data_IF_156929977803
#
_entry.id   IF_156929977803
#
_cell.length_a   1.000
_cell.length_b   1.000
_cell.length_c   1.000
_cell.angle_alpha   90.00
_cell.angle_beta   90.00
_cell.angle_gamma   90.00
#
_symmetry.space_group_name_H-M   'P 1'
#
loop_
_entity.id
_entity.type
_entity.pdbx_description
1 polymer ?
#
# COMPACT_ATOMS: atom_id res chain seq x y z
N UNK A 1 6.61 -23.75 20.10
CA UNK A 1 7.60 -22.51 21.19
C UNK A 1 6.96 -23.24 22.52
N UNK A 2 8.04 -22.84 23.35
CA UNK A 2 7.78 -23.50 24.83
C UNK A 2 7.19 -22.03 25.24
N UNK A 3 6.28 -22.25 26.49
CA UNK A 3 5.72 -20.54 27.11
C UNK A 3 6.66 -19.78 27.34
N UNK A 4 8.00 -20.04 27.73
CA UNK A 4 8.91 -18.98 28.37
C UNK A 4 9.38 -18.56 27.03
N UNK A 5 9.46 -19.35 25.87
CA UNK A 5 9.94 -18.45 24.46
C UNK A 5 8.96 -17.50 24.28
N UNK A 6 7.33 -17.59 24.27
CA UNK A 6 6.70 -16.89 23.53
C UNK A 6 6.81 -15.52 24.28
N UNK A 7 7.17 -15.61 25.55
CA UNK A 7 7.02 -15.12 26.98
C UNK A 7 8.11 -13.70 27.00
N UNK A 8 9.69 -14.34 26.24
CA UNK A 8 10.76 -13.42 26.06
C UNK A 8 10.20 -12.60 24.64
N UNK A 9 9.64 -13.61 23.45
CA UNK A 9 9.28 -13.22 22.36
C UNK A 9 8.44 -11.97 22.59
N UNK A 10 7.14 -11.75 23.74
CA UNK A 10 6.14 -11.08 23.34
C UNK A 10 6.92 -9.61 24.40
N UNK A 11 7.91 -9.49 24.70
CA UNK A 11 8.31 -8.91 25.80
C UNK A 11 9.02 -8.07 24.68
N UNK A 12 9.92 -8.35 23.76
CA UNK A 12 11.27 -8.06 23.09
C UNK A 12 10.15 -6.93 21.80
N UNK A 13 8.77 -7.70 21.77
CA UNK A 13 8.40 -7.18 20.80
C UNK A 13 7.05 -5.60 21.31
N UNK A 14 7.35 -5.56 22.83
CA UNK A 14 7.00 -4.32 23.65
C UNK A 14 7.97 -3.84 23.70
N UNK A 15 8.79 -4.32 23.75
CA UNK A 15 10.51 -2.82 23.90
C UNK A 15 10.60 -2.60 22.57
N UNK A 16 10.45 -3.09 21.58
CA UNK A 16 10.50 -2.59 20.43
C UNK A 16 9.65 -1.38 19.80
N UNK A 17 8.19 -1.79 20.17
CA UNK A 17 7.26 -0.57 20.19
C UNK A 17 7.53 0.29 20.99
N UNK A 18 7.77 0.42 22.45
CA UNK A 18 7.85 1.11 23.55
C UNK A 18 9.51 2.25 22.60
N UNK A 19 10.80 1.58 22.26
CA UNK A 19 11.39 2.51 21.41
C UNK A 19 10.94 3.07 20.82
N UNK A 20 10.09 2.67 19.97
CA UNK A 20 9.84 3.44 18.35
C UNK A 20 8.95 4.51 19.03
N UNK A 21 8.04 4.79 20.05
CA UNK A 21 7.50 5.83 20.62
C UNK A 21 8.22 6.41 21.49
N UNK A 22 9.54 6.36 21.86
CA UNK A 22 10.29 7.33 22.28
C UNK A 22 10.95 8.09 21.06
N UNK A 23 11.33 7.40 20.58
CA UNK A 23 12.06 7.73 19.00
C UNK A 23 11.32 8.52 18.21
N UNK A 24 10.02 8.41 17.47
CA UNK A 24 9.44 8.64 16.53
C UNK A 24 7.85 9.55 16.89
N UNK A 25 7.79 9.11 18.03
CA UNK A 25 6.26 10.13 19.22
C UNK A 25 6.68 10.74 19.78
N UNK A 26 7.54 10.59 21.06
CA UNK A 26 8.10 11.72 21.97
C UNK A 26 9.10 12.28 21.45
N UNK A 27 10.07 11.74 20.98
CA UNK A 27 11.47 12.70 19.92
C UNK A 27 12.13 12.60 21.09
N UNK A 28 12.02 11.61 22.03
CA UNK A 28 12.82 11.81 23.60
C UNK A 28 14.48 10.62 23.84
N UNK A 29 15.36 10.63 23.96
CA UNK A 29 16.25 9.22 24.33
C UNK A 29 15.53 8.48 24.96
N UNK A 30 16.55 7.12 23.96
CA UNK A 30 15.72 5.75 24.49
C UNK A 30 16.40 5.25 26.15
N UNK A 31 16.93 6.47 26.58
CA UNK A 31 17.16 6.34 28.33
C UNK A 31 15.92 6.29 28.58
N UNK A 32 15.53 7.85 28.49
CA UNK A 32 13.95 8.72 28.94
C UNK A 32 13.12 7.82 29.13
N UNK A 33 11.87 7.79 29.91
CA UNK A 33 10.92 6.82 29.98
C UNK A 33 9.75 8.07 30.13
N UNK A 34 9.37 8.59 29.31
CA UNK A 34 8.13 9.58 28.95
C UNK A 34 6.91 8.72 29.61
N UNK A 35 6.23 9.57 30.40
CA UNK A 35 4.21 9.56 30.39
C UNK A 35 3.48 8.80 29.53
N UNK A 36 2.98 8.13 29.16
CA UNK A 36 1.64 7.58 28.22
C UNK A 36 0.76 7.84 28.88
N UNK A 37 -0.25 8.80 28.23
CA UNK A 37 -1.74 9.34 28.70
C UNK A 37 -2.16 7.68 28.18
N UNK A 38 -3.26 7.65 28.57
CA UNK A 38 -4.16 6.43 28.18
C UNK A 38 -4.82 5.56 27.17
N UNK A 39 -5.20 7.03 25.99
CA UNK A 39 -4.94 6.51 24.68
C UNK A 39 -3.60 6.13 23.60
N UNK A 40 -2.64 6.27 24.27
CA UNK A 40 -0.87 6.11 23.93
C UNK A 40 -0.73 5.06 24.49
N UNK A 41 -0.72 4.72 25.76
CA UNK A 41 -1.21 3.17 26.28
C UNK A 41 -2.00 2.09 25.18
N UNK A 42 -2.99 2.33 25.06
CA UNK A 42 -3.85 1.67 24.10
C UNK A 42 -3.04 1.32 22.91
N UNK A 43 -2.75 2.81 22.37
CA UNK A 43 -2.10 2.49 21.21
C UNK A 43 -0.90 1.66 20.88
N UNK A 44 0.23 1.85 22.07
CA UNK A 44 1.57 0.86 22.15
C UNK A 44 0.77 -0.55 21.90
N UNK A 45 0.04 -0.78 22.91
CA UNK A 45 -0.51 -2.44 22.88
C UNK A 45 -1.54 -2.61 21.34
N UNK A 46 -2.17 -2.19 20.96
CA UNK A 46 -2.66 -2.14 19.26
C UNK A 46 -1.29 -2.45 18.37
N UNK A 47 -0.50 -1.56 18.53
CA UNK A 47 0.83 -2.00 17.64
C UNK A 47 1.82 -3.20 17.75
N UNK A 48 1.57 -3.60 18.71
CA UNK A 48 2.13 -4.35 19.33
C UNK A 48 1.77 -5.88 18.81
N UNK A 49 0.00 -5.76 19.53
CA UNK A 49 -0.62 -7.14 18.75
C UNK A 49 -0.46 -6.77 17.22
N UNK A 50 -0.76 -6.05 16.13
CA UNK A 50 -0.45 -5.95 14.77
C UNK A 50 0.90 -6.20 14.71
N UNK A 51 2.15 -6.35 14.94
CA UNK A 51 3.34 -7.07 15.02
C UNK A 51 3.37 -8.46 15.49
N UNK A 52 2.82 -8.62 16.47
CA UNK A 52 2.85 -10.57 16.33
C UNK A 52 1.86 -10.88 14.50
N UNK A 53 1.01 -10.51 14.38
CA UNK A 53 0.11 -11.17 13.37
C UNK A 53 1.03 -10.66 12.04
N UNK A 54 1.47 -10.03 11.83
CA UNK A 54 2.42 -9.36 11.14
C UNK A 54 3.58 -10.64 10.84
N UNK A 55 4.51 -10.92 11.69
CA UNK A 55 5.45 -11.83 12.17
C UNK A 55 4.65 -13.22 11.96
N UNK A 56 3.14 -13.78 12.39
CA UNK A 56 2.74 -14.90 11.94
C UNK A 56 2.56 -15.04 10.60
N UNK A 57 2.27 -14.12 9.89
CA UNK A 57 2.14 -14.25 8.47
C UNK A 57 3.13 -14.33 7.86
N UNK A 58 4.67 -13.79 8.11
CA UNK A 58 5.39 -13.61 7.70
C UNK A 58 6.06 -15.10 7.78
N UNK A 59 6.31 -15.46 9.26
CA UNK A 59 6.32 -17.45 9.34
C UNK A 59 5.85 -18.37 8.27
N UNK A 60 4.36 -17.99 8.13
CA UNK A 60 3.90 -18.87 6.98
C UNK A 60 4.54 -18.69 5.48
N UNK A 61 4.85 -17.61 4.91
CA UNK A 61 5.38 -16.87 4.07
C UNK A 61 7.21 -17.58 3.59
N UNK A 62 7.92 -18.04 5.08
CA UNK A 62 9.21 -18.11 4.95
C UNK A 62 9.49 -18.81 4.54
N UNK A 63 10.58 -19.53 3.62
CA UNK A 63 11.97 -18.45 4.03
C UNK A 63 11.98 -17.44 2.58
N UNK A 64 11.69 -16.53 2.72
CA UNK A 64 11.92 -15.07 2.14
C UNK A 64 13.16 -14.19 2.17
N UNK A 65 13.83 -13.20 1.53
CA UNK A 65 14.68 -12.06 1.98
C UNK A 65 14.47 -11.13 1.44
N UNK A 66 14.67 -10.05 2.69
CA UNK A 66 13.91 -8.82 3.01
C UNK A 66 14.46 -7.45 1.88
N UNK A 67 14.28 -6.99 1.26
CA UNK A 67 15.36 -6.15 -0.15
C UNK A 67 14.95 -4.90 -0.19
N UNK A 68 13.82 -4.13 1.07
CA UNK A 68 13.65 -3.29 1.34
C UNK A 68 12.54 -2.29 2.65
N UNK A 69 12.82 -1.20 3.13
CA UNK A 69 11.62 -1.18 3.85
C UNK A 69 11.45 0.45 3.68
N UNK A 70 10.68 1.32 3.10
CA UNK A 70 10.51 2.28 3.25
C UNK A 70 11.03 2.96 1.97
N UNK A 71 10.86 2.61 0.93
CA UNK A 71 11.44 2.33 -0.53
C UNK A 71 10.80 3.17 -1.52
N UNK A 72 11.54 4.29 -1.81
CA UNK A 72 11.11 5.16 -2.59
C UNK A 72 11.61 4.50 -4.11
N UNK A 73 10.28 4.89 -4.89
CA UNK A 73 10.22 4.39 -6.41
C UNK A 73 9.63 5.45 -6.93
N UNK A 74 10.63 5.79 -8.58
CA UNK A 74 10.43 7.13 -8.89
C UNK A 74 10.65 6.81 -10.63
N UNK A 75 9.55 6.86 -11.24
CA UNK A 75 9.62 6.44 -12.78
C UNK A 75 9.80 8.58 -13.56
N UNK A 76 10.25 8.78 -14.80
CA UNK A 76 9.70 9.57 -15.34
C UNK A 76 8.61 9.09 -16.67
N UNK A 77 7.87 9.88 -16.60
CA UNK A 77 6.47 9.62 -18.01
C UNK A 77 6.43 10.70 -18.56
N UNK A 78 6.50 10.47 -20.10
CA UNK A 78 6.38 11.38 -20.56
C UNK A 78 5.23 11.81 -21.64
N UNK A 79 4.07 12.66 -21.59
CA UNK A 79 3.01 12.66 -22.50
C UNK A 79 3.01 13.49 -23.35
N UNK A 80 2.00 13.42 -23.73
CA UNK A 80 2.06 14.98 -24.91
C UNK A 80 0.73 15.55 -24.69
N UNK A 81 1.11 17.05 -24.59
CA UNK A 81 0.16 17.86 -24.41
C UNK A 81 0.14 19.31 -25.50
N UNK A 82 -0.70 19.69 -25.55
CA UNK A 82 -0.74 20.90 -26.73
C UNK A 82 -0.19 21.81 -26.69
N UNK A 83 0.78 21.79 -26.18
CA UNK A 83 2.19 22.73 -25.66
C UNK A 83 3.16 22.13 -26.30
N UNK A 84 3.22 20.49 -26.34
CA UNK A 84 4.62 19.50 -26.64
C UNK A 84 4.90 18.73 -25.37
N UNK A 85 5.96 17.77 -25.32
CA UNK A 85 6.02 17.29 -24.64
C UNK A 85 6.03 17.45 -22.99
N UNK A 86 5.72 17.08 -22.34
CA UNK A 86 5.48 17.26 -20.44
C UNK A 86 6.07 15.78 -19.84
N UNK A 87 6.96 16.34 -19.18
CA UNK A 87 8.17 15.03 -18.95
C UNK A 87 7.45 14.98 -17.02
N UNK A 88 6.41 14.21 -16.53
CA UNK A 88 6.04 13.96 -15.22
C UNK A 88 6.70 12.84 -14.31
N UNK A 89 7.21 12.85 -13.18
CA UNK A 89 7.93 12.29 -12.20
C UNK A 89 6.34 11.47 -11.47
N UNK A 90 6.74 9.86 -11.75
CA UNK A 90 5.53 9.17 -11.05
C UNK A 90 5.72 8.42 -10.39
N UNK A 91 5.48 7.67 -9.29
CA UNK A 91 5.93 7.04 -7.48
C UNK A 91 5.59 6.89 -6.68
N UNK A 92 6.17 6.64 -5.71
CA UNK A 92 5.94 6.66 -4.16
C UNK A 92 6.56 6.20 -3.66
N UNK A 93 6.05 5.98 -1.95
CA UNK A 93 7.64 5.15 -1.09
C UNK A 93 6.68 3.64 -1.41
N UNK A 94 7.28 2.73 -0.95
CA UNK A 94 6.86 0.86 -0.82
C UNK A 94 7.33 0.67 0.31
N UNK A 95 6.14 0.57 1.13
CA UNK A 95 6.40 -0.07 2.60
C UNK A 95 7.61 -0.71 2.52
N UNK A 96 6.96 -1.93 2.19
CA UNK A 96 8.35 -3.12 1.83
C UNK A 96 8.33 -3.74 1.09
N UNK A 97 9.48 -4.16 0.54
CA UNK A 97 10.09 -5.21 -0.46
C UNK A 97 10.82 -6.67 0.11
N UNK A 98 9.80 -7.78 -0.36
CA UNK A 98 11.15 -8.97 -0.01
C UNK A 98 10.69 -9.78 -1.60
N UNK A 99 11.77 -10.87 -1.30
CA UNK A 99 12.00 -11.71 -2.67
C UNK A 99 11.83 -13.17 -2.28
N UNK A 100 10.84 -14.20 -2.81
CA UNK A 100 11.14 -15.64 -2.62
C UNK A 100 11.14 -16.43 -4.25
N UNK A 101 12.25 -16.87 -4.04
CA UNK A 101 12.67 -17.66 -5.79
C UNK A 101 13.30 -16.78 -6.39
N UNK A 102 12.61 -16.44 -7.92
CA UNK A 102 12.38 -15.41 -9.11
C UNK A 102 10.95 -14.17 -8.60
N UNK A 103 10.82 -14.45 -7.54
CA UNK A 103 9.41 -13.28 -7.48
C UNK A 103 9.65 -12.04 -6.36
N UNK A 104 9.63 -11.00 -6.89
CA UNK A 104 10.01 -9.83 -5.63
C UNK A 104 8.50 -9.53 -5.69
N UNK A 105 8.01 -9.07 -4.43
CA UNK A 105 6.93 -9.05 -4.02
C UNK A 105 6.71 -7.74 -3.20
N UNK A 106 6.17 -6.77 -3.77
CA UNK A 106 5.71 -5.20 -3.00
C UNK A 106 4.43 -5.87 -1.66
N UNK A 107 4.84 -5.30 -0.62
CA UNK A 107 3.75 -5.12 0.19
C UNK A 107 3.24 -3.47 0.73
N UNK A 108 2.04 -3.77 0.36
CA UNK A 108 2.01 -2.55 1.26
C UNK A 108 0.91 -2.75 2.28
N UNK A 109 1.02 -1.90 3.72
CA UNK A 109 0.11 -2.32 4.86
C UNK A 109 -0.67 -1.84 4.78
N UNK A 110 -1.69 -2.00 5.01
CA UNK A 110 -3.30 -1.45 5.65
C UNK A 110 -3.79 -1.56 6.64
N UNK A 111 -4.04 -0.71 7.84
CA UNK A 111 -4.76 -0.72 9.21
C UNK A 111 -6.27 -0.76 9.35
N UNK A 112 -6.91 -0.25 8.12
CA UNK A 112 -8.02 -0.24 7.86
C UNK A 112 -8.60 -0.55 6.52
N UNK A 113 -9.89 -0.48 6.65
CA UNK A 113 -10.37 -0.94 4.87
C UNK A 113 -10.90 -2.16 4.85
N UNK A 114 -11.00 -2.41 3.76
CA UNK A 114 -11.56 -4.31 3.53
C UNK A 114 -11.01 -4.84 2.33
N UNK A 115 -10.35 -5.36 1.93
CA UNK A 115 -10.22 -5.97 0.87
C UNK A 115 -10.73 -5.58 -0.72
N UNK A 116 -10.34 -5.61 -1.28
CA UNK A 116 -11.23 -5.57 -3.06
C UNK A 116 -10.55 -6.46 -3.75
N UNK A 117 -11.72 -6.55 -4.94
CA UNK A 117 -11.34 -7.24 -6.51
C UNK A 117 -12.14 -7.29 -7.17
N UNK A 118 -11.00 -6.21 -7.65
CA UNK A 118 -11.67 -5.86 -9.28
C UNK A 118 -11.51 -6.87 -10.54
N UNK A 119 -12.61 -6.17 -11.19
CA UNK A 119 -12.67 -7.32 -12.42
C UNK A 119 -11.83 -7.08 -13.20
N UNK A 120 -11.18 -6.16 -13.46
CA UNK A 120 -10.55 -5.64 -14.31
C UNK A 120 -9.50 -4.60 -14.25
N UNK A 121 -7.95 -4.40 -14.84
CA UNK A 121 -7.80 -3.03 -15.01
C UNK A 121 -8.56 -2.07 -14.65
N UNK A 122 -9.38 -1.56 -15.74
CA UNK A 122 -10.29 -0.15 -16.21
C UNK A 122 -11.01 0.18 -14.98
N UNK A 123 -11.87 -0.87 -14.11
CA UNK A 123 -12.19 -0.23 -12.55
C UNK A 123 -10.86 0.36 -11.97
N UNK A 124 -9.66 0.52 -11.65
CA UNK A 124 -8.77 1.06 -11.06
C UNK A 124 -8.86 2.39 -11.50
N UNK A 125 -9.38 2.83 -12.98
CA UNK A 125 -9.10 4.23 -13.55
C UNK A 125 -10.79 4.51 -13.27
N UNK A 126 -11.79 3.73 -13.75
CA UNK A 126 -13.37 4.26 -13.58
C UNK A 126 -13.78 5.19 -12.33
N UNK A 127 -13.90 6.29 -12.77
CA UNK A 127 -14.40 6.96 -11.06
C UNK A 127 -15.87 6.51 -10.41
N UNK A 128 -15.52 6.00 -9.15
CA UNK A 128 -16.57 5.42 -8.58
C UNK A 128 -16.00 5.10 -6.85
N UNK A 129 -17.44 5.44 -6.11
CA UNK A 129 -17.25 5.16 -4.75
C UNK A 129 -16.36 4.67 -4.13
N UNK A 130 -16.74 3.61 -4.61
CA UNK A 130 -15.75 2.00 -4.23
C UNK A 130 -14.63 1.60 -4.76
N UNK A 131 -14.14 2.63 -5.98
CA UNK A 131 -12.73 2.51 -6.72
C UNK A 131 -11.68 1.82 -5.86
N UNK A 132 -10.65 0.66 -6.57
CA UNK A 132 -9.82 0.06 -5.36
C UNK A 132 -8.42 1.36 -5.47
N UNK A 133 -8.74 1.98 -5.15
CA UNK A 133 -7.28 3.13 -4.60
C UNK A 133 -6.35 2.94 -4.17
N UNK A 134 -6.40 1.50 -3.45
CA UNK A 134 -4.92 1.09 -2.69
C UNK A 134 -4.36 -0.09 -3.74
N UNK A 135 -5.19 -1.02 -4.07
CA UNK A 135 -4.67 -2.04 -5.37
C UNK A 135 -4.15 -0.90 -6.62
N UNK A 136 -4.64 0.37 -7.74
CA UNK A 136 -4.07 1.46 -8.05
C UNK A 136 -2.68 1.86 -7.67
N UNK A 137 -2.77 1.97 -6.45
CA UNK A 137 -1.02 2.75 -5.96
C UNK A 137 -0.24 1.77 -5.82
N UNK A 138 -0.39 0.17 -5.48
CA UNK A 138 0.36 -0.68 -5.22
C UNK A 138 0.66 -1.36 -7.00
N UNK A 139 -0.24 -1.11 -7.83
CA UNK A 139 -0.02 -1.77 -9.30
C UNK A 139 1.14 -0.57 -10.00
N UNK A 140 0.72 1.06 -9.71
CA UNK A 140 1.85 1.84 -10.01
C UNK A 140 3.32 1.33 -9.85
N UNK A 141 3.44 0.77 -8.00
CA UNK A 141 4.63 0.79 -7.91
C UNK A 141 5.09 -0.78 -8.58
N UNK A 142 4.29 -1.62 -9.06
CA UNK A 142 4.37 -2.52 -9.71
C UNK A 142 4.73 -2.41 -11.04
N UNK A 143 4.04 -1.52 -11.39
CA UNK A 143 4.83 -0.94 -13.09
C UNK A 143 6.17 -0.31 -13.64
N UNK A 144 6.28 0.48 -12.55
CA UNK A 144 7.71 0.88 -12.09
C UNK A 144 8.84 0.30 -11.86
N UNK A 145 8.42 -0.54 -10.82
CA UNK A 145 9.39 -1.90 -10.55
C UNK A 145 9.84 -3.09 -11.76
N UNK A 146 8.77 -3.78 -12.55
CA UNK A 146 8.61 -4.38 -13.60
C UNK A 146 9.48 -4.30 -14.73
N UNK A 147 10.07 -2.69 -15.07
CA UNK A 147 11.05 -1.79 -16.04
C UNK A 147 12.42 -2.09 -15.13
N UNK A 148 12.52 -1.92 -14.00
CA UNK A 148 13.93 -1.80 -13.09
C UNK A 148 14.65 -3.08 -13.07
N UNK A 149 13.96 -3.96 -12.98
CA UNK A 149 14.63 -5.78 -12.89
C UNK A 149 13.81 -6.72 -13.34
N UNK A 150 14.43 -7.82 -13.37
CA UNK A 150 14.00 -9.25 -14.29
C UNK A 150 13.28 -10.44 -13.63
N UNK A 151 12.78 -9.85 -11.95
CA UNK A 151 12.19 -10.89 -11.88
C UNK A 151 10.63 -10.69 -11.46
N UNK A 152 9.87 -11.36 -11.35
CA UNK A 152 8.48 -11.61 -11.58
C UNK A 152 8.14 -10.79 -10.61
N UNK A 153 6.78 -9.33 -10.55
CA UNK A 153 6.33 -8.78 -9.49
C UNK A 153 5.40 -8.86 -9.23
N UNK A 154 5.19 -9.18 -7.96
CA UNK A 154 3.50 -9.73 -7.48
C UNK A 154 3.24 -8.82 -6.28
N UNK A 155 2.28 -7.57 -6.14
CA UNK A 155 1.95 -6.89 -5.31
C UNK A 155 0.85 -7.03 -4.70
N UNK A 156 1.12 -6.98 -3.63
CA UNK A 156 0.23 -7.58 -2.35
C UNK A 156 -0.26 -6.20 -1.38
N UNK A 157 -1.41 -6.63 -0.89
CA UNK A 157 -2.12 -5.50 0.07
C UNK A 157 -2.01 -6.71 1.18
N UNK A 158 -1.58 -5.83 2.11
CA UNK A 158 -1.49 -6.59 3.97
C UNK A 158 -2.47 -6.09 4.75
N UNK A 159 -3.83 -6.56 5.14
CA UNK A 159 -4.80 -6.07 5.70
C UNK A 159 -4.17 -6.37 6.99
N UNK A 160 -3.70 -5.71 8.37
CA UNK A 160 -3.04 -6.33 9.36
C UNK A 160 -4.32 -6.91 9.99
N UNK A 161 -5.38 -6.21 10.03
CA UNK A 161 -6.42 -6.85 11.15
C UNK A 161 -6.71 -8.09 10.43
N UNK A 162 -6.57 -8.76 9.26
CA UNK A 162 -6.90 -9.89 9.12
C UNK A 162 -5.92 -10.85 8.92
N UNK A 163 -4.77 -10.41 9.22
CA UNK A 163 -3.35 -11.35 9.24
C UNK A 163 -3.50 -12.02 10.37
N UNK A 164 -3.87 -11.99 11.45
CA UNK A 164 -4.66 -13.23 11.84
C UNK A 164 -5.37 -14.40 11.98
N UNK A 165 -5.82 -14.86 10.51
CA UNK A 165 -6.73 -15.93 10.04
C UNK A 165 -5.52 -16.52 9.26
N UNK A 166 -5.59 -17.59 9.92
CA UNK A 166 -4.99 -18.89 8.96
C UNK A 166 -4.96 -19.05 7.31
N UNK A 167 -6.17 -18.50 7.15
CA UNK A 167 -6.30 -18.80 5.57
C UNK A 167 -6.59 -17.29 4.99
N UNK A 168 -5.55 -16.06 5.27
CA UNK A 168 -5.89 -14.70 4.63
C UNK A 168 -4.08 -14.90 3.99
N UNK A 169 -4.56 -14.30 2.76
CA UNK A 169 -3.54 -14.31 1.82
C UNK A 169 -3.48 -12.85 1.46
N UNK A 170 -2.24 -11.92 1.35
CA UNK A 170 -2.22 -10.92 1.07
C UNK A 170 -2.17 -10.60 -0.28
N UNK A 171 -2.23 -11.62 -1.38
CA UNK A 171 -2.40 -11.57 -2.48
C UNK A 171 -3.40 -10.94 -3.25
N UNK A 172 -2.74 -9.93 -4.40
CA UNK A 172 -3.96 -9.10 -4.72
C UNK A 172 -4.96 -10.25 -6.25
N UNK A 173 -6.19 -10.42 -6.10
CA UNK A 173 -6.94 -10.88 -7.01
C UNK A 173 -7.57 -10.09 -7.19
N UNK A 174 -7.75 -10.74 -9.32
CA UNK A 174 -8.88 -9.96 -10.26
C UNK A 174 -10.01 -10.88 -10.53
N UNK A 175 -10.87 -10.26 -10.36
CA UNK A 175 -11.92 -11.19 -11.74
C UNK A 175 -13.27 -10.76 -11.33
N UNK A 176 -14.10 -11.26 -12.05
CA UNK A 176 -15.86 -11.04 -11.99
C UNK A 176 -16.09 -11.58 -11.45
N UNK A 177 -17.65 -10.97 -10.56
CA UNK A 177 -18.16 -11.42 -9.48
C UNK A 177 -18.72 -12.89 -10.07
N UNK A 178 -18.80 -13.65 -9.41
CA UNK A 178 -18.83 -15.04 -9.63
C UNK A 178 -18.26 -16.15 -10.35
N UNK A 179 -17.40 -15.91 -10.67
CA UNK A 179 -15.83 -16.45 -11.70
C UNK A 179 -14.57 -16.54 -10.49
N UNK A 180 -13.93 -17.35 -10.89
CA UNK A 180 -12.97 -17.90 -10.46
C UNK A 180 -11.92 -16.63 -10.66
N UNK A 181 -11.34 -16.20 -9.20
CA UNK A 181 -10.14 -15.25 -9.13
C UNK A 181 -8.88 -15.38 -9.63
N UNK A 182 -8.39 -14.60 -10.29
CA UNK A 182 -6.99 -14.53 -10.76
C UNK A 182 -6.13 -14.12 -9.84
N UNK A 183 -4.66 -14.56 -9.05
CA UNK A 183 -4.25 -14.30 -8.22
C UNK A 183 -3.43 -13.46 -9.25
N UNK A 184 -2.57 -12.36 -8.62
CA UNK A 184 -1.45 -11.31 -9.62
C UNK A 184 -0.07 -12.21 -9.00
N UNK A 185 0.11 -12.76 -9.52
CA UNK A 185 1.93 -13.15 -8.94
C UNK A 185 2.42 -12.51 -9.77
N UNK A 186 2.45 -12.29 -11.01
CA UNK A 186 3.27 -11.45 -11.79
C UNK A 186 2.55 -10.11 -12.30
N UNK A 187 2.62 -9.42 -12.40
CA UNK A 187 2.21 -7.89 -12.55
C UNK A 187 2.34 -8.07 -14.02
N UNK A 188 3.91 -8.57 -14.87
CA UNK A 188 3.86 -8.40 -16.12
C UNK A 188 2.67 -8.81 -17.16
N UNK A 189 1.68 -9.22 -16.75
CA UNK A 189 0.70 -9.74 -17.42
C UNK A 189 -0.64 -8.47 -17.53
N UNK A 190 -0.50 -7.62 -17.11
CA UNK A 190 -1.33 -6.32 -16.66
C UNK A 190 -0.30 -5.09 -17.46
N UNK A 191 0.85 -5.22 -17.09
CA UNK A 191 1.39 -3.97 -17.22
C UNK A 191 1.40 -3.10 -18.61
N UNK A 192 1.25 -3.48 -19.41
CA UNK A 192 0.53 -2.73 -20.68
C UNK A 192 -0.17 -2.06 -20.58
N UNK A 193 -1.61 -2.90 -20.27
CA UNK A 193 -2.98 -2.45 -20.13
C UNK A 193 -2.86 -1.18 -19.22
N UNK A 194 -2.15 -1.65 -17.20
CA UNK A 194 -2.25 -0.56 -16.66
C UNK A 194 -1.08 0.80 -17.01
N UNK A 195 -0.18 0.59 -17.93
CA UNK A 195 0.16 1.97 -18.44
C UNK A 195 -0.34 2.48 -19.23
N UNK A 196 -0.73 1.58 -20.32
CA UNK A 196 -1.64 3.02 -21.54
C UNK A 196 -2.68 3.56 -20.86
N UNK A 197 -3.56 2.93 -19.99
CA UNK A 197 -4.58 3.61 -18.96
C UNK A 197 -4.07 4.77 -18.54
N UNK A 198 -3.00 4.58 -17.67
CA UNK A 198 -2.60 5.47 -16.68
C UNK A 198 -1.81 6.73 -17.34
N UNK A 199 -1.45 6.70 -18.76
CA UNK A 199 -0.71 7.07 -19.50
C UNK A 199 -1.93 8.59 -20.06
N UNK A 200 -3.29 7.82 -20.49
CA UNK A 200 -4.24 8.32 -20.59
C UNK A 200 -5.05 9.64 -19.48
N UNK A 201 -5.23 8.75 -18.24
CA UNK A 201 -5.37 9.33 -17.36
C UNK A 201 -4.66 10.85 -16.77
N UNK A 202 -3.16 10.64 -17.57
CA UNK A 202 -2.29 11.76 -16.89
C UNK A 202 -2.42 12.80 -18.14
N UNK A 203 -2.72 12.51 -19.27
CA UNK A 203 -3.06 12.90 -20.82
C UNK A 203 -4.18 13.92 -20.24
N UNK A 204 -5.34 13.81 -19.63
CA UNK A 204 -6.42 13.59 -19.59
C UNK A 204 -6.31 15.14 -18.43
N UNK A 205 -5.73 14.67 -17.45
CA UNK A 205 -5.31 15.70 -16.02
C UNK A 205 -4.49 16.85 -16.92
N UNK A 206 -3.57 16.76 -17.98
CA UNK A 206 -2.95 18.01 -17.77
C UNK A 206 -3.20 18.33 -19.68
N UNK A 207 -4.31 17.83 -20.19
CA UNK A 207 -5.42 18.87 -20.94
C UNK A 207 -5.73 19.80 -20.44
N UNK A 208 -5.22 21.04 -21.64
CA UNK A 208 -6.22 22.17 -21.92
C UNK A 208 -7.66 22.30 -22.11
N UNK A 209 -8.08 20.95 -22.72
CA UNK A 209 -9.53 21.07 -23.64
C UNK A 209 -10.50 20.73 -22.37
N UNK A 210 -10.12 20.19 -21.26
CA UNK A 210 -10.69 20.02 -20.06
C UNK A 210 -10.91 20.93 -18.78
N UNK A 211 -12.08 21.32 -18.71
CA UNK A 211 -12.05 22.67 -17.16
C UNK A 211 -12.17 21.61 -16.01
N UNK A 212 -11.09 21.75 -15.36
CA UNK A 212 -11.93 21.11 -14.02
C UNK A 212 -13.09 21.57 -13.27
N UNK A 213 -13.71 20.41 -12.74
CA UNK A 213 -15.19 20.76 -12.05
C UNK A 213 -15.15 20.02 -11.01
N UNK A 214 -15.96 20.85 -10.20
CA UNK A 214 -16.34 20.27 -8.59
C UNK A 214 -16.77 19.25 -8.44
N UNK A 215 -16.37 18.13 -7.48
CA UNK A 215 -16.98 16.71 -7.53
C UNK A 215 -18.60 16.73 -7.39
N UNK A 216 -19.60 15.81 -8.03
CA UNK A 216 -21.04 16.01 -7.42
C UNK A 216 -20.87 15.14 -6.07
N UNK A 217 -20.12 14.35 -5.53
CA UNK A 217 -20.25 13.48 -4.24
C UNK A 217 -19.38 14.17 -2.88
N UNK A 218 -20.30 15.14 -2.43
CA UNK A 218 -20.23 16.41 -1.27
C UNK A 218 -19.52 15.40 -0.20
N UNK A 219 -20.07 13.79 -0.46
CA UNK A 219 -19.58 13.46 0.93
C UNK A 219 -17.74 13.15 1.18
N UNK A 220 -16.82 13.55 -0.12
CA UNK A 220 -15.98 13.47 -0.23
C UNK A 220 -15.00 15.11 0.35
N UNK A 221 -15.85 16.08 0.17
CA UNK A 221 -16.09 17.40 0.80
C UNK A 221 -15.72 17.09 1.96
N UNK A 222 -16.03 16.45 2.71
CA UNK A 222 -16.40 16.50 3.99
C UNK A 222 -14.91 16.68 4.91
N UNK A 223 -14.25 15.89 4.52
CA UNK A 223 -12.64 16.12 5.01
C UNK A 223 -11.84 16.38 4.19
N UNK A 224 -12.41 17.07 2.99
CA UNK A 224 -11.41 17.78 2.20
C UNK A 224 -10.52 19.09 2.29
N UNK A 225 -9.63 19.21 2.15
CA UNK A 225 -9.09 20.37 3.13
C UNK A 225 -9.15 21.85 2.30
N UNK A 226 -9.51 21.51 0.66
CA UNK A 226 -10.01 22.52 -0.06
C UNK A 226 -11.71 22.80 -0.05
N UNK A 227 -12.30 22.32 0.80
CA UNK A 227 -13.71 22.35 1.15
C UNK A 227 -14.25 23.79 1.55
N UNK A 228 -13.43 24.54 2.09
CA UNK A 228 -13.84 26.09 2.36
C UNK A 228 -13.63 26.91 0.88
N UNK A 229 -12.36 26.02 0.22
CA UNK A 229 -12.61 27.49 -1.36
C UNK A 229 -13.56 26.58 -2.47
N UNK A 230 -14.07 25.64 -2.30
CA UNK A 230 -15.02 25.42 -3.44
C UNK A 230 -16.46 25.78 -2.57
N UNK A 231 -16.79 26.21 -1.31
CA UNK A 231 -17.48 27.01 -0.71
C UNK A 231 -18.63 25.64 -0.48
N UNK A 232 -17.80 24.79 -0.21
CA UNK A 232 -18.53 23.21 0.27
C UNK A 232 -18.92 22.76 1.75
#
# INVERSE_FOLDING_TARGET
LSSAASDVYKRQLQAYVDNAFKEKFFHVPLTEQPEYNGTQLIHSKVIASYLRQLLRNDLQYAPFRMEGMEQDVREMMEIDTPQGKLALQIGGTIDRLDSKGDTLRIVDYKTGGTPKTPENIEQLFTPADNRPNYIFQTFLYAAILCRKQSLKVAPSLLYIHRAASESYSPVIEMGAPRQPKVPVNNFAFFEDEFRERLHGLLQEIFSQEETFSQTEDTRKCEYCDFRSLCKR
#
